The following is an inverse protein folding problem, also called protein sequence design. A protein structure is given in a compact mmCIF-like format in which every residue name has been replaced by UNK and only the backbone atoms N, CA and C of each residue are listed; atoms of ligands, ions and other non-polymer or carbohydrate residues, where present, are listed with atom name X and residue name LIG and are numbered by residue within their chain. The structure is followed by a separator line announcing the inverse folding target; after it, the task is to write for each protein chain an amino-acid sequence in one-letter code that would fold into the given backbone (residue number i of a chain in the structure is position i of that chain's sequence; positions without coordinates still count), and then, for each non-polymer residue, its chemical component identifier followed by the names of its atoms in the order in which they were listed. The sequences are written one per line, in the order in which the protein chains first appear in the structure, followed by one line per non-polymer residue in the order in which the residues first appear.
data_IF_738631184741
#
_entry.id   IF_738631184741
#
_cell.length_a   1.000
_cell.length_b   1.000
_cell.length_c   1.000
_cell.angle_alpha   90.00
_cell.angle_beta   90.00
_cell.angle_gamma   90.00
#
_symmetry.space_group_name_H-M   'P 1'
#
loop_
_entity.id
_entity.type
_entity.pdbx_description
1 polymer ?
#
# COMPACT_ATOMS: atom_id res chain seq x y z
N UNK A 1 -8.47 -9.50 5.61
CA UNK A 1 -6.86 -9.85 5.10
C UNK A 1 -6.64 -11.50 4.76
N UNK A 2 -7.08 -11.92 5.28
CA UNK A 2 -6.70 -13.77 4.80
C UNK A 2 -7.35 -13.77 3.51
N UNK A 3 -8.20 -13.95 3.78
CA UNK A 3 -9.00 -13.72 2.16
C UNK A 3 -8.71 -13.19 1.43
N UNK A 4 -8.44 -12.17 1.17
CA UNK A 4 -7.98 -11.03 0.43
C UNK A 4 -6.45 -11.21 -0.50
N UNK A 5 -5.62 -12.33 0.80
CA UNK A 5 -4.42 -12.54 0.05
C UNK A 5 -4.62 -13.81 -0.43
N UNK A 6 -5.61 -14.29 -0.15
CA UNK A 6 -6.05 -16.26 -0.89
C UNK A 6 -6.26 -15.28 -2.60
N UNK A 7 -7.22 -14.91 -2.80
CA UNK A 7 -7.85 -14.44 -3.79
C UNK A 7 -6.82 -13.37 -4.86
N UNK A 8 -5.51 -12.50 -4.20
CA UNK A 8 -4.58 -12.19 -4.74
C UNK A 8 -3.81 -13.53 -5.20
N UNK A 9 -3.85 -14.14 -4.89
CA UNK A 9 -2.32 -15.61 -5.26
C UNK A 9 -3.18 -15.99 -6.11
N UNK A 10 -4.71 -16.01 -6.38
CA UNK A 10 -5.63 -17.04 -7.39
C UNK A 10 -5.71 -16.00 -8.67
N UNK A 11 -5.42 -14.67 -8.68
CA UNK A 11 -4.80 -13.60 -9.87
C UNK A 11 -6.73 -13.27 -9.91
N UNK A 12 -7.56 -12.92 -9.12
CA UNK A 12 -8.32 -12.42 -8.25
C UNK A 12 -8.46 -11.13 -7.96
N UNK A 13 -7.75 -9.91 -8.42
CA UNK A 13 -7.08 -8.89 -8.21
C UNK A 13 -7.99 -8.26 -7.30
N UNK A 14 -9.30 -7.75 -8.41
CA UNK A 14 -10.61 -7.06 -7.96
C UNK A 14 -11.47 -7.47 -6.52
N UNK A 15 -11.45 -8.95 -6.21
CA UNK A 15 -12.00 -9.16 -5.47
C UNK A 15 -11.08 -9.74 -3.95
N UNK A 16 -10.00 -9.86 -4.24
CA UNK A 16 -9.11 -8.97 -2.98
C UNK A 16 -8.90 -7.58 -2.45
N UNK A 17 -9.50 -6.86 -3.82
CA UNK A 17 -9.49 -5.59 -3.25
C UNK A 17 -10.60 -4.99 -2.57
N UNK A 18 -11.60 -5.98 -2.79
CA UNK A 18 -13.17 -5.30 -2.46
C UNK A 18 -12.87 -5.98 -0.67
N UNK A 19 -12.45 -7.60 -0.47
CA UNK A 19 -11.81 -8.38 0.62
C UNK A 19 -10.81 -7.38 1.79
N UNK A 20 -10.14 -6.65 1.04
CA UNK A 20 -10.02 -5.61 2.13
C UNK A 20 -9.70 -4.19 2.23
N UNK A 21 -10.77 -4.30 1.54
CA UNK A 21 -11.97 -2.64 1.76
C UNK A 21 -12.98 -3.06 3.04
N UNK A 22 -13.27 -4.19 2.72
CA UNK A 22 -14.32 -4.29 4.18
C UNK A 22 -13.34 -4.82 5.34
N UNK A 23 -12.02 -5.29 5.33
CA UNK A 23 -11.43 -5.13 6.21
C UNK A 23 -10.87 -3.90 6.80
N UNK A 24 -10.83 -3.24 6.33
CA UNK A 24 -10.36 -1.88 6.83
C UNK A 24 -11.50 -0.88 7.79
N UNK A 25 -12.81 -1.46 6.96
CA UNK A 25 -14.19 -0.84 7.37
C UNK A 25 -14.25 -1.63 9.06
N UNK A 26 -14.19 -3.29 9.22
CA UNK A 26 -13.95 -4.07 10.44
C UNK A 26 -13.20 -3.33 11.48
N UNK A 27 -11.63 -2.71 11.15
CA UNK A 27 -10.86 -2.20 12.22
C UNK A 27 -10.96 -0.88 11.73
N UNK A 28 -12.48 0.13 11.45
CA UNK A 28 -12.32 1.21 11.43
C UNK A 28 -12.19 2.12 12.67
N UNK A 29 -13.04 1.31 13.86
CA UNK A 29 -12.65 1.60 14.92
C UNK A 29 -11.57 1.15 16.55
N UNK A 30 -10.95 0.26 15.81
CA UNK A 30 -9.78 -0.18 16.58
C UNK A 30 -8.41 0.53 16.53
N UNK A 31 -8.48 1.90 17.32
CA UNK A 31 -7.30 1.77 17.57
C UNK A 31 -6.52 1.81 18.43
N UNK A 32 -5.96 -0.03 18.65
CA UNK A 32 -5.54 -0.40 19.33
C UNK A 32 -4.16 -0.31 17.76
N UNK A 33 -2.63 -0.91 18.95
CA UNK A 33 -1.84 -1.51 17.65
C UNK A 33 -2.17 -2.23 16.85
N UNK A 34 -2.75 -3.44 17.00
CA UNK A 34 -3.04 -4.50 15.99
C UNK A 34 -4.02 -4.26 15.66
N UNK A 35 -5.38 -3.21 15.29
CA UNK A 35 -5.39 -2.34 14.33
C UNK A 35 -4.77 -1.80 13.37
N UNK A 36 -3.89 -1.05 14.16
CA UNK A 36 -3.05 -0.28 13.23
C UNK A 36 -2.32 -0.60 12.20
N UNK A 37 -1.55 -2.31 12.98
CA UNK A 37 -0.72 -3.21 11.91
C UNK A 37 -1.36 -3.82 10.73
N UNK A 38 -2.70 -4.11 11.44
CA UNK A 38 -3.77 -4.49 10.17
C UNK A 38 -4.17 -3.47 9.47
N UNK A 39 -4.65 -2.33 9.59
CA UNK A 39 -5.12 -1.30 8.74
C UNK A 39 -3.95 -0.72 7.53
N UNK A 40 -2.63 -0.86 7.95
CA UNK A 40 -1.40 -0.66 7.69
C UNK A 40 -1.12 -2.14 6.48
N UNK A 41 -1.64 -3.31 6.70
CA UNK A 41 -1.33 -4.38 5.84
C UNK A 41 -2.27 -4.42 4.79
N UNK A 42 -3.81 -3.69 5.16
CA UNK A 42 -5.00 -3.72 3.88
C UNK A 42 -4.62 -2.68 3.13
N UNK A 43 -4.07 -1.89 4.15
CA UNK A 43 -3.82 -0.51 2.72
C UNK A 43 -2.97 -0.73 1.65
N UNK A 44 -1.57 -1.65 2.25
CA UNK A 44 -0.46 -1.95 1.57
C UNK A 44 -1.12 -2.44 0.16
N UNK A 45 -1.75 -3.40 1.03
CA UNK A 45 -2.26 -4.58 -0.01
C UNK A 45 -3.05 -3.95 -1.38
N UNK A 46 -4.09 -3.16 -0.55
CA UNK A 46 -4.80 -2.77 -1.72
C UNK A 46 -3.93 -1.81 -3.12
N UNK A 47 -3.13 -0.84 -2.36
CA UNK A 47 -2.79 -0.40 -3.59
C UNK A 47 -1.68 -1.37 -4.49
N UNK A 48 -0.90 -2.16 -3.77
CA UNK A 48 -0.74 -3.18 -5.16
C UNK A 48 -1.52 -3.50 -6.00
N UNK A 49 -2.90 -4.09 -5.62
CA UNK A 49 -4.21 -4.46 -6.36
C UNK A 49 -4.26 -3.68 -7.12
N UNK A 50 -4.61 -2.06 -6.82
CA UNK A 50 -4.73 -0.92 -7.30
C UNK A 50 -3.76 -0.59 -8.37
N UNK A 51 -2.42 -0.89 -7.75
CA UNK A 51 -1.04 -1.40 -9.16
C UNK A 51 -1.68 -1.81 -10.26
N UNK A 52 -1.76 -3.33 -9.70
CA UNK A 52 -2.10 -4.48 -10.77
C UNK A 52 -3.13 -4.32 -11.56
N UNK A 53 -4.17 -3.50 -11.09
CA UNK A 53 -5.35 -2.24 -12.05
C UNK A 53 -4.92 -1.92 -13.26
N UNK A 54 -4.22 -0.87 -12.80
CA UNK A 54 -3.64 0.21 -13.23
C UNK A 54 -4.59 1.42 -12.81
N UNK A 55 -4.65 1.04 -11.71
CA UNK A 55 -5.23 2.40 -11.21
C UNK A 55 -4.30 3.08 -9.98
N UNK A 56 -3.45 3.85 -10.92
CA UNK A 56 -2.20 4.59 -10.18
C UNK A 56 -2.72 5.95 -8.84
N UNK A 57 -3.83 6.37 -9.53
CA UNK A 57 -4.73 7.83 -8.48
C UNK A 57 -5.23 6.67 -7.50
N UNK A 58 -6.13 5.59 -7.45
CA UNK A 58 -6.37 5.19 -6.20
C UNK A 58 -4.61 4.64 -5.65
N UNK A 59 -4.16 3.87 -6.12
CA UNK A 59 -2.87 3.40 -5.07
C UNK A 59 -1.73 4.46 -4.56
N UNK A 60 -2.23 5.66 -4.91
CA UNK A 60 -1.47 6.68 -4.45
C UNK A 60 -2.11 7.03 -2.99
N UNK A 61 -3.72 7.03 -3.09
CA UNK A 61 -4.72 7.05 -1.84
C UNK A 61 -3.83 6.15 -0.88
N UNK A 62 -3.95 4.98 -1.12
CA UNK A 62 -4.01 3.63 0.24
C UNK A 62 -2.53 3.97 0.42
N UNK A 63 -1.39 4.11 -0.56
CA UNK A 63 -0.25 4.49 0.30
C UNK A 63 -0.15 5.87 1.07
N UNK A 64 -0.41 6.36 0.82
CA UNK A 64 -1.02 7.95 1.61
C UNK A 64 -1.27 7.62 3.36
N UNK A 65 -2.45 6.31 2.89
CA UNK A 65 -3.45 6.30 4.13
C UNK A 65 -2.26 5.32 4.56
N UNK A 66 -1.29 4.15 4.34
CA UNK A 66 -0.57 3.58 5.21
C UNK A 66 1.00 4.32 5.42
N UNK A 67 1.24 5.21 5.25
CA UNK A 67 3.05 5.97 5.45
C UNK A 67 2.34 6.99 6.58
N UNK A 68 0.59 7.13 6.68
CA UNK A 68 0.53 8.06 7.84
C UNK A 68 0.04 7.02 9.20
N UNK A 69 0.24 5.95 9.18
CA UNK A 69 -0.14 5.12 10.08
C UNK A 69 1.92 4.62 10.41
N UNK A 70 2.40 4.16 9.55
CA UNK A 70 3.79 4.03 9.31
C UNK A 70 4.65 5.01 8.38
N UNK A 71 5.45 5.53 9.15
CA UNK A 71 5.92 7.16 7.75
C UNK A 71 7.35 6.15 7.71
N UNK A 72 7.36 5.26 7.44
CA UNK A 72 8.88 4.46 7.47
C UNK A 72 8.45 2.92 6.72
N UNK A 73 6.82 3.07 6.21
CA UNK A 73 6.66 1.58 5.41
C UNK A 73 7.05 1.78 3.95
N UNK A 74 8.69 1.23 4.06
CA UNK A 74 9.20 0.90 2.81
C UNK A 74 7.96 0.02 1.55
N UNK A 75 7.68 -0.91 1.52
CA UNK A 75 6.69 -1.24 0.78
C UNK A 75 5.45 0.21 0.42
N UNK A 76 5.33 1.01 1.53
CA UNK A 76 4.12 2.20 0.91
C UNK A 76 4.58 3.06 0.13
N UNK A 77 6.49 3.64 0.28
CA UNK A 77 6.93 4.24 -0.81
C UNK A 77 7.51 3.93 -1.93
N UNK A 78 7.84 2.30 -2.36
CA UNK A 78 8.28 1.95 -3.60
C UNK A 78 6.44 1.53 -4.03
N UNK A 79 5.60 1.37 -3.14
CA UNK A 79 4.26 1.33 -4.27
C UNK A 79 3.95 2.42 -4.82
N UNK A 80 4.03 3.44 -3.98
CA UNK A 80 4.00 5.38 -4.30
C UNK A 80 4.59 5.60 -4.94
N UNK A 81 5.90 5.44 -5.44
CA UNK A 81 6.91 5.63 -6.72
C UNK A 81 5.98 5.40 -7.61
N UNK A 82 5.92 3.73 -7.94
CA UNK A 82 5.10 3.12 -8.88
C UNK A 82 4.06 4.00 -9.34
N UNK A 83 3.33 4.06 -8.55
CA UNK A 83 2.15 4.73 -8.49
C UNK A 83 2.18 6.41 -9.56
N UNK A 84 2.59 7.04 -8.95
CA UNK A 84 3.66 8.62 -9.42
C UNK A 84 4.08 8.07 -10.84
N UNK A 85 4.82 7.17 -11.19
CA UNK A 85 5.97 6.92 -12.84
C UNK A 85 4.30 6.85 -13.42
N UNK A 86 3.23 5.74 -13.24
CA UNK A 86 2.32 5.64 -13.86
C UNK A 86 1.54 6.64 -14.26
N UNK A 87 1.85 8.00 -13.49
CA UNK A 87 0.98 9.28 -13.55
C UNK A 87 2.00 10.16 -14.56
N UNK A 88 2.82 9.78 -14.84
CA UNK A 88 4.43 11.02 -15.41
C UNK A 88 4.61 11.46 -14.30
N UNK A 89 4.53 11.76 -12.67
CA UNK A 89 5.16 12.19 -12.01
C UNK A 89 6.17 11.81 -11.16
N UNK A 90 7.24 11.84 -12.21
CA UNK A 90 8.91 11.27 -12.16
C UNK A 90 9.53 11.67 -10.57
N UNK A 91 9.41 13.18 -10.59
CA UNK A 91 10.16 13.72 -9.70
C UNK A 91 9.31 13.49 -7.98
N UNK A 92 8.06 13.38 -8.28
CA UNK A 92 7.64 12.26 -6.60
C UNK A 92 8.03 11.55 -6.18
N UNK A 93 7.92 10.42 -7.70
CA UNK A 93 8.44 8.98 -7.83
C UNK A 93 10.17 9.05 -7.43
N UNK A 94 10.86 9.99 -7.33
CA UNK A 94 12.10 10.03 -7.13
C UNK A 94 12.64 10.18 -5.88
N UNK A 95 11.36 11.26 -5.20
CA UNK A 95 11.53 11.77 -4.04
C UNK A 95 11.29 10.74 -2.95
N UNK A 96 10.28 9.41 -3.34
CA UNK A 96 10.06 8.15 -2.92
C UNK A 96 11.20 7.23 -2.57
N UNK A 97 11.79 7.23 -3.65
CA UNK A 97 13.18 6.60 -3.86
C UNK A 97 14.45 6.67 -2.80
N UNK A 98 14.25 7.62 -3.05
CA UNK A 98 15.27 8.38 -1.76
C UNK A 98 15.48 8.48 -0.87
N UNK A 99 13.86 8.54 -0.33
CA UNK A 99 13.84 8.46 1.16
C UNK A 99 13.58 6.46 1.35
N UNK A 100 13.30 5.83 0.17
CA UNK A 100 13.44 4.45 0.47
C UNK A 100 14.83 3.68 0.55
N UNK A 101 15.24 5.00 -0.19
CA UNK A 101 17.40 4.40 0.21
C UNK A 101 17.62 4.46 1.74
N UNK A 102 17.41 6.20 1.86
CA UNK A 102 17.92 6.41 3.26
C UNK A 102 17.54 5.67 4.69
N UNK A 103 16.57 4.60 4.03
CA UNK A 103 15.31 3.79 4.97
C UNK A 103 15.96 2.16 5.29
N UNK A 104 16.84 1.99 3.66
CA UNK A 104 17.55 0.63 3.79
C UNK A 104 18.40 1.05 4.22
N UNK A 105 19.54 0.47 5.47
CA UNK A 105 20.71 0.71 5.71
C UNK A 105 21.11 -0.41 4.49
N UNK A 106 22.01 0.60 3.72
CA UNK A 106 23.05 -0.48 2.39
C UNK A 106 23.76 -1.21 3.43
N UNK A 107 23.46 -2.26 3.39
CA UNK A 107 24.51 -3.21 3.61
C UNK A 107 25.55 -3.45 2.92
N UNK A 108 26.77 -2.63 2.77
CA UNK A 108 27.73 -3.42 2.26
C UNK A 108 28.59 -4.46 2.84
#
# INVERSE_FOLDING_TARGET
KKEGNEHFKEGKVEAALKCYQRALNAVSCDLSKAGSEMRLSCHLNAALCLLKLEKPKGALQECNLALRIDGRATKALFRRSKAYVGLGEYNKAKEDVDRLLELEPQDE
#
